data_IF_356091293716
#
_entry.id   IF_356091293716
#
_cell.length_a   1.000
_cell.length_b   1.000
_cell.length_c   1.000
_cell.angle_alpha   90.00
_cell.angle_beta   90.00
_cell.angle_gamma   90.00
#
_symmetry.space_group_name_H-M   'P 1'
#
loop_
_entity.id
_entity.type
_entity.pdbx_description
1 polymer ?
#
# COMPACT_ATOMS: atom_id res chain seq x y z
N UNK A 1 -21.43 64.08 5.55
CA UNK A 1 -22.78 63.08 6.37
C UNK A 1 -22.52 61.62 5.54
N UNK A 2 -22.57 60.45 6.27
CA UNK A 2 -22.01 59.29 6.01
C UNK A 2 -22.90 58.45 4.42
N UNK A 3 -21.55 57.68 3.88
CA UNK A 3 -22.71 56.80 3.47
C UNK A 3 -21.51 55.67 4.17
N UNK A 4 -22.39 54.46 4.65
CA UNK A 4 -21.67 53.05 5.30
C UNK A 4 -21.08 51.86 4.02
N UNK A 5 -19.75 51.98 4.20
CA UNK A 5 -19.62 49.89 3.41
C UNK A 5 -20.07 49.53 4.58
N UNK A 6 -20.97 48.75 3.87
CA UNK A 6 -21.02 47.35 4.14
C UNK A 6 -20.38 46.29 3.65
N UNK A 7 -19.22 46.11 3.74
CA UNK A 7 -18.75 44.82 3.26
C UNK A 7 -19.48 43.48 4.34
N UNK A 8 -20.64 43.07 2.87
CA UNK A 8 -21.25 41.55 3.16
C UNK A 8 -19.49 40.76 2.65
N UNK A 9 -18.41 39.89 2.99
CA UNK A 9 -18.20 39.08 3.05
C UNK A 9 -18.75 37.75 2.82
N UNK A 10 -19.16 37.77 0.84
CA UNK A 10 -19.77 36.65 0.37
C UNK A 10 -18.58 35.58 0.20
N UNK A 11 -19.40 34.42 1.99
CA UNK A 11 -18.44 33.71 1.92
C UNK A 11 -19.22 31.94 0.98
N UNK A 12 -18.58 31.49 0.26
CA UNK A 12 -19.43 30.31 -0.82
C UNK A 12 -19.94 29.31 0.33
N UNK A 13 -20.84 29.67 0.08
CA UNK A 13 -22.11 28.75 -0.04
C UNK A 13 -22.02 27.50 -0.36
N UNK A 14 -21.27 26.62 0.69
CA UNK A 14 -21.11 25.03 0.59
C UNK A 14 -22.75 24.28 -0.22
N UNK A 15 -22.11 23.90 -1.27
CA UNK A 15 -23.50 22.98 -1.92
C UNK A 15 -23.77 21.54 -1.05
N UNK A 16 -25.12 22.24 -0.54
CA UNK A 16 -26.10 21.39 0.23
C UNK A 16 -26.59 20.26 -0.74
N UNK A 17 -26.36 19.47 -1.58
CA UNK A 17 -26.07 18.59 -2.39
C UNK A 17 -25.44 16.85 -1.79
N UNK A 18 -25.36 16.39 -1.08
CA UNK A 18 -24.98 15.11 -0.87
C UNK A 18 -26.02 14.27 -0.26
N UNK A 19 -26.86 14.22 -0.61
CA UNK A 19 -28.15 13.32 -0.68
C UNK A 19 -28.27 12.92 -1.99
N UNK A 20 -28.33 11.33 -2.29
CA UNK A 20 -28.98 10.80 -3.32
C UNK A 20 -28.81 10.86 -4.50
N UNK A 21 -27.49 10.50 -5.21
CA UNK A 21 -27.07 10.42 -6.51
C UNK A 21 -26.70 9.38 -6.46
N UNK A 22 -27.43 7.73 -7.18
CA UNK A 22 -26.74 6.96 -7.62
C UNK A 22 -25.33 7.53 -8.94
N UNK A 23 -24.21 7.07 -8.55
CA UNK A 23 -23.19 7.54 -9.32
C UNK A 23 -23.28 7.08 -11.01
N UNK A 24 -24.34 6.83 -11.69
CA UNK A 24 -24.56 6.61 -12.84
C UNK A 24 -23.78 7.48 -13.97
N UNK A 25 -22.57 7.51 -14.85
CA UNK A 25 -21.76 8.29 -15.97
C UNK A 25 -20.78 9.03 -15.44
N UNK A 26 -19.74 8.22 -15.05
CA UNK A 26 -18.10 8.58 -15.93
C UNK A 26 -18.15 6.79 -16.13
N UNK A 27 -17.94 6.61 -17.27
CA UNK A 27 -17.28 5.37 -17.80
C UNK A 27 -16.03 5.71 -17.32
N UNK A 28 -15.35 4.50 -17.26
CA UNK A 28 -13.62 4.61 -17.17
C UNK A 28 -13.06 4.28 -18.24
N UNK A 29 -11.43 5.05 -18.44
CA UNK A 29 -11.42 5.17 -19.77
C UNK A 29 -11.21 3.36 -20.10
N UNK A 30 -11.02 2.95 -21.71
CA UNK A 30 -11.38 1.76 -21.97
C UNK A 30 -9.94 1.15 -22.14
N UNK A 31 -8.65 1.59 -21.80
CA UNK A 31 -7.39 1.04 -21.18
C UNK A 31 -6.68 0.99 -20.05
N UNK A 32 -7.79 0.62 -19.11
CA UNK A 32 -7.62 0.28 -17.56
C UNK A 32 -7.25 -1.16 -18.47
N UNK A 33 -7.01 -2.37 -18.13
CA UNK A 33 -6.98 -3.63 -18.35
C UNK A 33 -7.72 -4.52 -17.03
N UNK A 34 -8.06 -3.67 -16.21
CA UNK A 34 -8.79 -4.50 -14.67
C UNK A 34 -10.10 -4.10 -15.20
N UNK A 35 -10.43 -4.89 -16.17
CA UNK A 35 -11.92 -5.71 -16.20
C UNK A 35 -11.72 -6.64 -14.88
N UNK A 36 -12.65 -6.23 -13.99
CA UNK A 36 -12.66 -7.14 -12.56
C UNK A 36 -13.95 -7.79 -13.20
N UNK A 37 -13.77 -8.98 -13.89
CA UNK A 37 -14.71 -10.31 -13.72
C UNK A 37 -15.64 -10.08 -12.68
N UNK A 38 -17.14 -9.65 -12.98
CA UNK A 38 -17.84 -9.48 -11.63
C UNK A 38 -18.28 -10.73 -11.62
N UNK A 39 -17.81 -12.11 -11.00
CA UNK A 39 -17.42 -12.76 -10.37
C UNK A 39 -17.15 -12.64 -8.92
N UNK A 40 -17.44 -12.05 -8.20
CA UNK A 40 -16.86 -12.35 -6.63
C UNK A 40 -16.97 -11.22 -6.31
N UNK A 41 -17.78 -10.16 -6.38
CA UNK A 41 -17.97 -8.47 -5.34
C UNK A 41 -18.62 -9.04 -4.28
N UNK A 42 -18.14 -9.29 -3.10
CA UNK A 42 -18.85 -9.16 -1.68
C UNK A 42 -20.02 -8.24 -1.82
N UNK A 43 -20.56 -8.63 -1.85
CA UNK A 43 -21.71 -7.24 -1.41
C UNK A 43 -21.79 -5.99 -0.52
N UNK A 44 -21.12 -5.71 -0.62
CA UNK A 44 -20.38 -4.44 -0.28
C UNK A 44 -21.41 -3.90 0.87
N UNK A 45 -20.91 -3.36 2.22
CA UNK A 45 -21.67 -3.03 3.08
C UNK A 45 -22.65 -1.43 2.37
N UNK A 46 -23.86 -1.22 2.23
CA UNK A 46 -24.71 -0.73 1.69
C UNK A 46 -25.45 0.60 2.64
N UNK A 47 -25.55 -0.44 4.07
CA UNK A 47 -26.35 0.62 4.90
C UNK A 47 -25.61 1.05 5.81
N UNK A 48 -26.15 2.46 6.65
CA UNK A 48 -25.34 3.13 7.22
C UNK A 48 -25.96 3.64 8.70
N UNK A 49 -25.00 3.44 9.63
CA UNK A 49 -25.99 3.57 11.02
C UNK A 49 -25.12 4.66 11.37
N UNK A 50 -26.13 5.88 12.29
CA UNK A 50 -25.16 7.32 12.68
C UNK A 50 -25.54 7.67 14.11
N UNK A 51 -24.49 7.64 14.59
CA UNK A 51 -24.46 7.41 16.26
C UNK A 51 -23.83 8.66 16.60
N UNK A 52 -24.78 9.44 17.44
CA UNK A 52 -24.87 10.76 18.21
C UNK A 52 -24.14 10.45 19.28
N UNK A 53 -22.87 11.27 19.75
CA UNK A 53 -22.28 11.35 20.79
C UNK A 53 -21.73 12.34 20.94
N UNK A 54 -21.51 12.54 22.14
CA UNK A 54 -20.59 13.85 22.45
C UNK A 54 -19.17 14.30 22.12
N UNK A 55 -18.33 15.32 22.20
CA UNK A 55 -16.97 15.53 21.88
C UNK A 55 -15.91 14.65 22.50
N UNK A 56 -15.93 14.33 23.69
CA UNK A 56 -15.29 13.49 24.38
C UNK A 56 -15.43 12.11 23.96
N UNK A 57 -16.21 11.34 24.29
CA UNK A 57 -17.16 10.01 23.47
C UNK A 57 -16.31 10.07 22.08
N UNK A 58 -16.39 10.84 21.14
CA UNK A 58 -16.03 10.79 19.45
C UNK A 58 -14.29 10.90 19.88
N UNK A 59 -13.95 11.65 20.40
CA UNK A 59 -12.31 11.46 20.69
C UNK A 59 -11.82 9.75 21.56
N UNK A 60 -12.43 9.61 21.86
CA UNK A 60 -12.49 8.22 23.15
C UNK A 60 -12.43 7.44 21.90
N UNK A 61 -13.07 6.90 21.32
CA UNK A 61 -13.61 6.38 20.18
C UNK A 61 -12.53 6.52 19.01
N UNK A 62 -12.70 7.27 18.41
CA UNK A 62 -10.74 7.45 17.40
C UNK A 62 -10.26 7.08 18.25
N UNK A 63 -9.18 7.62 19.30
CA UNK A 63 -8.00 7.08 20.11
C UNK A 63 -8.10 5.51 20.08
N UNK A 64 -9.02 5.05 20.68
CA UNK A 64 -9.15 3.26 20.39
C UNK A 64 -9.07 2.36 19.11
N UNK A 65 -9.56 3.16 17.84
CA UNK A 65 -9.73 2.48 16.91
C UNK A 65 -8.17 3.02 16.03
N UNK A 66 -7.48 4.18 16.71
CA UNK A 66 -5.96 4.37 16.15
C UNK A 66 -5.32 3.34 16.91
N UNK A 67 -5.47 2.99 18.13
CA UNK A 67 -4.60 2.21 19.50
C UNK A 67 -4.38 0.96 18.71
N UNK A 68 -5.94 0.69 18.17
CA UNK A 68 -6.04 -0.73 17.46
C UNK A 68 -5.54 -1.14 16.15
N UNK A 69 -4.97 0.08 15.59
CA UNK A 69 -4.58 -0.19 14.13
C UNK A 69 -6.21 0.06 12.78
N UNK A 70 -7.24 0.07 13.76
CA UNK A 70 -8.27 -0.35 13.02
C UNK A 70 -9.58 1.30 12.40
N UNK A 71 -9.86 1.22 11.12
CA UNK A 71 -11.11 1.97 11.24
C UNK A 71 -11.96 2.07 11.90
N UNK A 72 -12.24 2.86 12.20
CA UNK A 72 -13.65 3.14 13.68
C UNK A 72 -14.90 2.10 12.99
N UNK A 73 -15.18 2.12 11.97
CA UNK A 73 -15.96 1.09 11.49
C UNK A 73 -16.13 -0.36 11.69
N UNK A 74 -14.70 -0.61 11.61
CA UNK A 74 -14.08 -2.00 11.80
C UNK A 74 -14.24 -2.29 13.15
N UNK A 75 -13.53 -1.65 13.90
CA UNK A 75 -13.71 -1.89 15.32
C UNK A 75 -15.36 -1.52 15.94
N UNK A 76 -16.10 -1.64 15.66
CA UNK A 76 -17.69 -1.15 15.97
C UNK A 76 -18.09 -2.42 15.25
N UNK A 77 -17.76 -3.03 13.98
CA UNK A 77 -18.15 -4.55 13.72
C UNK A 77 -17.85 -5.29 14.69
N UNK A 78 -16.28 -4.86 14.96
CA UNK A 78 -15.93 -6.35 15.75
C UNK A 78 -16.26 -6.45 17.08
N UNK A 79 -16.78 -5.37 17.71
CA UNK A 79 -16.90 -4.92 19.05
C UNK A 79 -18.38 -5.49 19.32
N UNK A 80 -19.15 -5.56 17.97
CA UNK A 80 -20.96 -6.34 17.89
C UNK A 80 -20.50 -7.62 17.29
N UNK A 81 -19.69 -7.94 17.21
CA UNK A 81 -19.51 -9.76 17.66
C UNK A 81 -19.44 -10.29 15.45
N UNK A 82 -20.01 -9.00 15.08
CA UNK A 82 -20.18 -9.28 13.01
C UNK A 82 -19.09 -9.78 12.90
N UNK A 83 -17.75 -9.45 13.09
CA UNK A 83 -16.57 -9.41 12.32
C UNK A 83 -15.27 -9.99 13.55
N UNK A 84 -14.14 -10.67 13.00
CA UNK A 84 -12.58 -11.15 13.84
C UNK A 84 -11.70 -10.16 12.69
N UNK A 85 -11.46 -8.73 13.60
CA UNK A 85 -10.80 -7.85 12.58
C UNK A 85 -9.14 -8.29 12.83
N UNK A 86 -8.63 -8.71 11.34
CA UNK A 86 -7.48 -8.55 11.40
C UNK A 86 -6.59 -7.39 11.67
N UNK A 87 -5.77 -7.51 12.38
CA UNK A 87 -4.66 -6.56 13.39
C UNK A 87 -3.60 -6.37 12.29
N UNK A 88 -3.07 -5.58 11.53
CA UNK A 88 -1.78 -5.69 10.89
C UNK A 88 -0.91 -6.05 12.02
N UNK A 89 0.04 -6.81 11.95
CA UNK A 89 1.20 -6.93 12.74
C UNK A 89 2.26 -5.77 12.23
N UNK A 90 3.28 -4.63 13.39
CA UNK A 90 4.01 -3.93 13.06
C UNK A 90 4.96 -4.33 12.00
N UNK A 91 5.52 -3.95 11.27
CA UNK A 91 6.40 -4.38 9.87
C UNK A 91 7.18 -3.80 10.73
N UNK A 92 8.48 -4.58 11.17
CA UNK A 92 9.59 -4.71 11.67
C UNK A 92 10.35 -3.15 10.67
N UNK A 93 10.69 -1.94 11.91
CA UNK A 93 11.65 -1.39 11.07
C UNK A 93 12.69 -1.48 11.23
N UNK A 94 12.81 -1.79 9.45
CA UNK A 94 14.02 -2.70 9.29
C UNK A 94 14.94 -0.94 8.23
N UNK A 95 16.00 -0.73 8.51
CA UNK A 95 16.75 0.32 7.84
C UNK A 95 16.54 0.50 6.42
N UNK A 96 16.13 1.06 5.76
CA UNK A 96 15.94 1.88 4.39
C UNK A 96 16.88 1.01 3.14
N UNK A 97 18.13 1.68 3.63
CA UNK A 97 19.48 1.62 2.66
C UNK A 97 19.57 0.03 3.04
N UNK A 98 19.81 -0.81 3.81
CA UNK A 98 19.48 -2.26 3.63
C UNK A 98 18.69 -2.43 2.91
N UNK A 99 17.77 -2.28 2.94
CA UNK A 99 16.39 -2.74 2.42
C UNK A 99 16.67 -2.98 0.90
N UNK A 100 17.23 -1.64 0.22
CA UNK A 100 17.59 -1.29 -0.65
C UNK A 100 19.37 -1.96 -1.36
N UNK A 101 19.98 -1.75 -0.49
CA UNK A 101 21.01 -3.15 -0.99
C UNK A 101 20.58 -4.36 -1.40
N UNK A 102 20.14 -5.09 -0.22
CA UNK A 102 19.35 -6.49 -0.25
C UNK A 102 18.65 -6.60 -1.73
N UNK A 103 18.24 -5.86 -2.24
CA UNK A 103 16.74 -5.63 -3.43
C UNK A 103 17.85 -5.68 -4.84
N UNK A 104 18.98 -4.36 -4.64
CA UNK A 104 20.19 -4.81 -5.90
C UNK A 104 20.92 -6.00 -5.84
N UNK A 105 20.68 -6.76 -4.96
CA UNK A 105 21.61 -8.12 -4.84
C UNK A 105 20.70 -8.75 -5.62
N UNK A 106 19.74 -9.00 -5.23
CA UNK A 106 17.97 -9.69 -5.81
C UNK A 106 18.09 -9.55 -7.15
N UNK A 107 18.10 -7.84 -7.56
CA UNK A 107 17.88 -7.71 -9.10
C UNK A 107 19.12 -8.48 -9.53
N UNK A 108 20.43 -8.30 -9.71
CA UNK A 108 21.31 -8.74 -10.36
C UNK A 108 20.93 -10.46 -10.61
N UNK A 109 20.92 -10.83 -9.10
CA UNK A 109 20.03 -12.01 -9.68
C UNK A 109 19.36 -12.54 -10.84
N UNK A 110 18.72 -12.12 -10.66
CA UNK A 110 17.08 -12.49 -10.60
C UNK A 110 17.08 -11.97 -12.89
N UNK A 111 18.43 -10.89 -12.63
CA UNK A 111 18.44 -10.87 -14.53
C UNK A 111 19.10 -12.02 -15.11
N UNK A 112 20.45 -11.95 -14.22
CA UNK A 112 21.23 -13.81 -14.59
C UNK A 112 20.62 -14.66 -14.57
N UNK A 113 19.32 -14.94 -13.66
CA UNK A 113 18.37 -15.96 -13.87
C UNK A 113 17.55 -15.82 -14.98
N UNK A 114 16.92 -14.70 -15.37
CA UNK A 114 16.24 -14.46 -16.48
C UNK A 114 17.29 -14.61 -17.93
N UNK A 115 18.05 -14.37 -18.33
CA UNK A 115 18.86 -13.96 -19.12
C UNK A 115 19.05 -15.81 -19.35
N UNK A 116 19.95 -16.44 -18.63
CA UNK A 116 20.03 -18.07 -18.45
C UNK A 116 19.03 -18.44 -19.10
N UNK A 117 17.66 -18.46 -18.26
CA UNK A 117 16.39 -19.20 -18.84
C UNK A 117 15.87 -18.91 -20.63
N UNK A 118 16.10 -17.25 -20.82
CA UNK A 118 15.58 -16.60 -21.97
C UNK A 118 17.01 -17.60 -23.23
N UNK A 119 18.47 -17.68 -22.77
CA UNK A 119 18.70 -19.05 -23.62
C UNK A 119 18.49 -20.32 -23.49
N UNK A 120 18.02 -20.46 -22.90
CA UNK A 120 17.66 -22.31 -22.69
C UNK A 120 16.59 -22.35 -23.42
N UNK A 121 15.52 -21.46 -23.06
CA UNK A 121 14.13 -21.28 -24.05
C UNK A 121 14.35 -21.14 -25.64
N UNK A 122 15.58 -20.07 -25.91
CA UNK A 122 15.51 -20.04 -27.76
C UNK A 122 16.67 -21.07 -27.85
N UNK A 123 17.13 -22.28 -27.50
CA UNK A 123 18.04 -23.10 -27.82
C UNK A 123 19.26 -22.82 -28.05
N UNK A 124 19.69 -21.95 -27.40
CA UNK A 124 21.13 -21.55 -27.36
C UNK A 124 21.80 -22.45 -25.89
N UNK A 125 21.15 -22.73 -25.05
CA UNK A 125 21.88 -23.38 -24.00
C UNK A 125 23.52 -23.67 -24.13
N UNK A 126 24.46 -23.92 -25.02
CA UNK A 126 25.23 -24.63 -25.67
C UNK A 126 26.45 -23.01 -25.76
N UNK A 127 25.53 -22.32 -25.51
CA UNK A 127 26.84 -20.71 -26.15
C UNK A 127 26.42 -20.14 -24.48
N UNK A 128 26.24 -20.65 -23.67
CA UNK A 128 26.39 -20.06 -22.33
C UNK A 128 27.67 -20.26 -21.42
N UNK A 129 28.13 -19.43 -21.78
CA UNK A 129 29.78 -19.52 -20.73
C UNK A 129 29.39 -19.72 -19.35
N UNK A 130 29.78 -20.96 -18.76
CA UNK A 130 30.01 -21.24 -17.39
C UNK A 130 30.76 -20.67 -16.28
N UNK A 131 31.80 -20.18 -16.97
CA UNK A 131 33.02 -19.33 -16.48
C UNK A 131 32.63 -17.60 -15.88
N UNK A 132 31.67 -17.10 -17.02
CA UNK A 132 31.40 -15.84 -16.41
C UNK A 132 30.04 -15.81 -15.85
N UNK A 133 29.33 -17.02 -16.19
CA UNK A 133 28.12 -17.15 -14.92
C UNK A 133 28.82 -17.25 -13.85
N UNK A 134 29.66 -18.17 -13.53
CA UNK A 134 30.25 -18.38 -12.21
C UNK A 134 30.90 -17.24 -11.62
N UNK A 135 31.83 -16.40 -12.23
CA UNK A 135 32.70 -15.46 -12.37
C UNK A 135 31.88 -13.90 -11.56
N UNK A 136 30.31 -14.01 -11.85
CA UNK A 136 28.96 -12.78 -12.10
C UNK A 136 28.57 -13.56 -10.60
N UNK A 137 28.39 -14.72 -10.58
CA UNK A 137 27.82 -15.69 -8.96
C UNK A 137 28.64 -15.44 -7.41
N UNK A 138 29.58 -15.07 -8.14
CA UNK A 138 31.20 -14.97 -6.99
C UNK A 138 31.13 -13.37 -6.80
N UNK A 139 30.77 -12.84 -7.84
CA UNK A 139 30.98 -10.85 -7.75
C UNK A 139 29.23 -10.72 -6.51
N UNK A 140 28.20 -11.14 -6.92
CA UNK A 140 27.49 -10.89 -6.17
C UNK A 140 27.24 -11.50 -4.58
N UNK A 141 27.85 -12.65 -4.69
CA UNK A 141 27.76 -13.30 -3.33
C UNK A 141 28.86 -12.52 -2.49
N UNK A 142 30.25 -11.50 -3.26
CA UNK A 142 31.17 -10.45 -2.51
C UNK A 142 30.13 -9.35 -2.19
N UNK A 143 29.35 -8.79 -2.71
CA UNK A 143 28.47 -8.14 -2.17
C UNK A 143 27.17 -8.47 -1.40
N UNK A 144 26.59 -9.15 -1.69
CA UNK A 144 26.18 -9.87 0.11
C UNK A 144 26.67 -9.96 1.09
N UNK A 145 28.05 -10.50 0.76
CA UNK A 145 29.15 -10.84 2.40
C UNK A 145 29.46 -9.44 2.57
N UNK A 146 29.75 -8.07 1.93
CA UNK A 146 29.75 -6.70 2.13
C UNK A 146 28.96 -6.48 2.82
N UNK A 147 27.61 -6.46 2.73
CA UNK A 147 26.31 -6.26 3.43
C UNK A 147 26.47 -6.80 4.55
N UNK A 148 26.18 -8.14 4.45
CA UNK A 148 26.03 -8.48 5.77
C UNK A 148 27.21 -8.19 6.99
N UNK A 149 28.36 -8.13 6.05
CA UNK A 149 29.47 -7.62 6.98
C UNK A 149 29.48 -6.31 8.14
N UNK A 150 28.82 -5.44 6.84
CA UNK A 150 28.42 -3.79 7.57
C UNK A 150 27.46 -3.70 8.26
N UNK A 151 26.53 -5.24 8.39
CA UNK A 151 25.52 -4.96 9.44
C UNK A 151 25.31 -5.70 10.40
N UNK A 152 26.38 -6.73 10.70
CA UNK A 152 26.22 -7.88 11.86
C UNK A 152 27.79 -6.54 12.81
N UNK A 153 28.81 -6.22 12.12
CA UNK A 153 29.55 -5.65 12.78
C UNK A 153 29.88 -3.96 13.57
N UNK A 154 28.03 -3.87 13.72
CA UNK A 154 27.61 -2.48 14.11
C UNK A 154 27.27 -2.81 15.22
N UNK A 155 26.85 -3.62 16.21
CA UNK A 155 26.17 -4.43 17.18
C UNK A 155 26.77 -4.55 18.30
N UNK A 156 28.02 -3.96 18.66
CA UNK A 156 29.08 -4.04 20.32
C UNK A 156 28.54 -2.24 20.51
#
# INVERSE_FOLDING_TARGET
MSATDLHEEQRARLPTDYIGGTCEGRQASPSNPNQTHASGVKEGLSESVIFRCTPSEKAALVAKARAAGLPNATLMREALGLIEARRRKPVPRVDPKLTFAIARVGGNLNQLSRWINGAVKSGRASQIDALKVTAQLVVIERQLAQIVAAHTGGGE
#
